data_IF_284552733607
#
_entry.id   IF_284552733607
#
_cell.length_a   1.000
_cell.length_b   1.000
_cell.length_c   1.000
_cell.angle_alpha   90.00
_cell.angle_beta   90.00
_cell.angle_gamma   90.00
#
_symmetry.space_group_name_H-M   'P 1'
#
loop_
_entity.id
_entity.type
_entity.pdbx_description
1 polymer ?
#
# COMPACT_ATOMS: atom_id res chain seq x y z
N UNK A 1 10.22 -17.86 9.59
CA UNK A 1 9.79 -16.47 9.09
C UNK A 1 9.05 -17.22 7.65
N UNK A 2 7.98 -16.09 7.40
CA UNK A 2 6.83 -16.64 6.44
C UNK A 2 7.05 -15.89 5.15
N UNK A 3 7.18 -16.10 4.16
CA UNK A 3 7.28 -15.55 2.57
C UNK A 3 5.89 -15.76 2.14
N UNK A 4 4.83 -14.98 2.16
CA UNK A 4 3.82 -15.17 1.12
C UNK A 4 4.13 -14.81 -0.31
N UNK A 5 3.79 -15.56 -1.40
CA UNK A 5 3.67 -15.75 -2.55
C UNK A 5 2.71 -15.68 -3.18
N UNK A 6 2.43 -14.19 -3.36
CA UNK A 6 1.34 -13.35 -4.14
C UNK A 6 1.59 -13.36 -5.52
N UNK A 7 -0.32 -13.13 -6.07
CA UNK A 7 -0.34 -13.68 -7.73
C UNK A 7 0.07 -11.85 -8.41
N UNK A 8 1.03 -11.71 -8.99
CA UNK A 8 2.17 -10.91 -9.34
C UNK A 8 1.30 -9.78 -10.63
N UNK A 9 1.12 -8.43 -10.64
CA UNK A 9 0.59 -7.91 -12.08
C UNK A 9 1.61 -7.63 -13.20
N UNK A 10 1.01 -7.63 -14.33
CA UNK A 10 -0.33 -7.62 -14.55
C UNK A 10 -1.57 -8.36 -14.62
N UNK A 11 -1.17 -9.90 -14.53
CA UNK A 11 -2.33 -10.99 -14.17
C UNK A 11 -3.22 -10.66 -13.01
N UNK A 12 -2.67 -10.24 -11.71
CA UNK A 12 -3.34 -9.56 -10.77
C UNK A 12 -3.30 -8.35 -10.12
N UNK A 13 -4.35 -7.23 -10.59
CA UNK A 13 -4.27 -6.04 -9.99
C UNK A 13 -4.66 -6.27 -8.56
N UNK A 14 -4.29 -4.57 -8.22
CA UNK A 14 -5.36 -4.39 -7.02
C UNK A 14 -6.08 -4.96 -6.80
N UNK A 15 -6.46 -5.00 -5.60
CA UNK A 15 -5.85 -5.66 -4.16
C UNK A 15 -5.63 -6.98 -4.00
N UNK A 16 -5.38 -7.53 -5.09
CA UNK A 16 -5.59 -9.48 -4.97
C UNK A 16 -4.20 -9.87 -3.98
N UNK A 17 -3.29 -8.96 -4.39
CA UNK A 17 -1.65 -9.37 -3.63
C UNK A 17 -1.82 -8.71 -2.67
N UNK A 18 -2.46 -7.97 -2.24
CA UNK A 18 -2.32 -7.86 -0.59
C UNK A 18 -3.60 -8.45 0.52
N UNK A 19 -4.58 -9.05 -0.51
CA UNK A 19 -5.78 -10.00 0.18
C UNK A 19 -5.27 -11.23 0.48
N UNK A 20 -4.31 -11.89 -0.79
CA UNK A 20 -3.73 -13.19 -0.61
C UNK A 20 -2.53 -12.98 0.39
N UNK A 21 -1.87 -11.81 0.80
CA UNK A 21 -0.54 -11.68 1.53
C UNK A 21 -1.80 -11.63 2.94
N UNK A 22 -2.83 -11.11 3.08
CA UNK A 22 -3.26 -11.14 4.41
C UNK A 22 -3.72 -12.06 5.00
N UNK A 23 -4.40 -12.99 3.99
CA UNK A 23 -4.85 -14.28 4.25
C UNK A 23 -3.49 -15.59 4.83
N UNK A 24 -2.48 -15.42 4.10
CA UNK A 24 -1.47 -15.88 4.70
C UNK A 24 -1.17 -14.94 6.49
N UNK A 25 -1.16 -14.07 6.89
CA UNK A 25 -1.17 -13.69 8.14
C UNK A 25 -2.13 -14.45 8.98
N UNK A 26 -3.35 -14.17 8.27
CA UNK A 26 -4.43 -14.91 9.08
C UNK A 26 -4.03 -16.26 9.77
N UNK A 27 -3.70 -17.04 8.64
CA UNK A 27 -3.49 -18.16 8.50
C UNK A 27 -2.03 -18.87 9.57
N UNK A 28 -0.99 -17.53 10.08
CA UNK A 28 -0.33 -17.86 11.02
C UNK A 28 -1.16 -17.85 12.12
N UNK A 29 -1.96 -16.95 12.08
CA UNK A 29 -2.60 -16.64 13.32
C UNK A 29 -3.38 -17.91 14.11
N UNK A 30 -4.43 -18.42 12.79
CA UNK A 30 -5.46 -18.98 13.29
C UNK A 30 -4.54 -21.30 13.13
N UNK A 31 -3.58 -21.20 12.84
CA UNK A 31 -3.17 -22.54 11.84
C UNK A 31 -1.58 -22.82 12.10
N UNK A 32 -0.89 -21.58 12.59
CA UNK A 32 0.66 -21.26 12.62
C UNK A 32 1.12 -21.98 13.93
N UNK A 33 0.69 -22.77 14.77
CA UNK A 33 0.90 -23.10 15.97
C UNK A 33 1.53 -24.45 15.84
N UNK A 34 0.79 -25.18 14.67
CA UNK A 34 0.96 -26.72 14.21
C UNK A 34 2.51 -26.53 13.51
N UNK A 35 2.73 -25.78 13.20
CA UNK A 35 3.97 -24.95 12.35
C UNK A 35 4.96 -24.39 13.10
N UNK A 36 5.11 -24.48 14.54
CA UNK A 36 6.01 -23.90 15.09
C UNK A 36 5.58 -22.27 15.36
N UNK A 37 4.73 -21.68 14.73
CA UNK A 37 4.63 -20.09 14.62
C UNK A 37 3.95 -19.90 16.16
N UNK A 38 4.15 -18.51 16.68
CA UNK A 38 3.22 -17.82 17.33
C UNK A 38 3.01 -16.62 16.46
N UNK A 39 1.58 -17.08 16.76
CA UNK A 39 0.46 -15.94 15.98
C UNK A 39 -0.02 -14.75 16.84
N UNK A 40 0.87 -15.15 18.45
CA UNK A 40 0.42 -13.52 19.19
C UNK A 40 1.51 -12.96 18.93
N UNK A 41 2.76 -13.16 18.67
CA UNK A 41 4.05 -12.32 18.60
C UNK A 41 4.03 -12.51 17.24
N UNK A 42 3.44 -11.74 16.18
CA UNK A 42 3.17 -11.56 14.63
C UNK A 42 3.76 -10.30 14.10
N UNK A 43 4.89 -10.20 13.60
CA UNK A 43 5.67 -8.92 13.00
C UNK A 43 5.76 -9.14 11.77
N UNK A 44 5.56 -7.82 11.02
CA UNK A 44 5.78 -7.81 9.50
C UNK A 44 7.09 -6.57 9.17
N UNK A 45 7.61 -7.27 7.72
CA UNK A 45 8.38 -6.58 7.15
C UNK A 45 8.34 -6.59 5.91
N UNK A 46 9.31 -6.00 5.18
CA UNK A 46 9.10 -5.89 3.46
C UNK A 46 10.19 -4.36 3.38
N UNK A 47 10.42 -4.56 1.73
CA UNK A 47 11.31 -3.65 1.05
C UNK A 47 10.43 -3.14 -0.07
N UNK A 48 10.80 -1.71 -0.60
CA UNK A 48 10.42 -1.08 -1.46
C UNK A 48 8.85 -1.44 -1.47
N UNK A 49 8.42 -1.79 -2.84
CA UNK A 49 6.81 -2.33 -2.98
C UNK A 49 6.12 -2.85 -1.86
N UNK A 50 7.20 -4.05 -1.29
CA UNK A 50 6.50 -5.19 0.20
C UNK A 50 6.35 -3.98 1.07
N UNK A 51 7.44 -3.14 1.19
CA UNK A 51 7.07 -1.66 2.23
C UNK A 51 5.53 -1.45 2.08
N UNK A 52 5.46 -1.07 1.09
CA UNK A 52 3.88 -0.27 0.80
C UNK A 52 3.34 -1.76 1.66
N UNK A 53 3.31 -2.84 0.97
CA UNK A 53 2.31 -4.31 1.11
C UNK A 53 2.50 -4.06 2.98
N UNK A 54 3.41 -4.21 3.61
CA UNK A 54 3.54 -4.19 4.80
C UNK A 54 2.74 -3.23 5.38
N UNK A 55 2.85 -1.81 5.27
CA UNK A 55 1.58 -0.85 5.67
C UNK A 55 0.44 -0.88 5.36
N UNK A 56 -0.28 -1.36 4.10
CA UNK A 56 -1.26 -1.29 3.64
C UNK A 56 -2.02 -2.97 4.86
N UNK A 57 -1.33 -4.11 4.83
CA UNK A 57 -1.80 -4.99 5.71
C UNK A 57 -1.87 -4.59 7.39
N UNK A 58 -1.15 -3.87 7.92
CA UNK A 58 -0.99 -3.52 8.85
C UNK A 58 -2.44 -2.82 8.91
N UNK A 59 -2.91 -1.54 8.01
CA UNK A 59 -4.25 -1.25 8.34
C UNK A 59 -5.52 -1.98 7.93
N UNK A 60 -5.30 -2.96 7.63
CA UNK A 60 -6.69 -3.85 6.96
C UNK A 60 -6.69 -4.80 8.55
N UNK A 61 -5.09 -4.90 8.76
CA UNK A 61 -5.31 -5.54 10.33
C UNK A 61 -5.92 -4.57 11.37
N UNK A 62 -5.89 -3.34 11.47
CA UNK A 62 -6.31 -2.67 12.53
C UNK A 62 -8.20 -2.42 12.03
N UNK A 63 -8.48 -2.41 10.62
CA UNK A 63 -9.72 -2.24 10.45
C UNK A 63 -10.91 -3.34 10.77
N UNK A 64 -9.80 -4.95 10.56
CA UNK A 64 -10.90 -6.15 10.66
C UNK A 64 -10.52 -6.74 11.84
N UNK A 65 -9.23 -5.95 12.88
CA UNK A 65 -9.46 -6.64 13.98
C UNK A 65 -9.40 -8.52 14.33
N UNK A 66 -8.92 -9.24 13.46
CA UNK A 66 -8.71 -10.42 13.36
C UNK A 66 -7.05 -10.56 13.57
N UNK A 67 -6.24 -10.30 12.55
CA UNK A 67 -4.65 -10.19 12.90
C UNK A 67 -4.18 -8.86 13.72
N UNK A 68 -3.84 -9.55 14.94
CA UNK A 68 -2.39 -8.39 15.52
C UNK A 68 -0.68 -8.01 14.80
N UNK A 69 -0.33 -7.31 14.20
CA UNK A 69 1.13 -6.97 14.47
C UNK A 69 1.61 -6.42 15.19
N UNK A 70 2.52 -7.37 16.13
CA UNK A 70 3.22 -6.12 17.33
C UNK A 70 4.71 -5.88 16.60
N UNK A 71 4.74 -5.62 15.87
CA UNK A 71 5.91 -4.77 14.81
C UNK A 71 5.63 -4.38 13.14
N UNK A 72 6.32 -3.58 13.08
CA UNK A 72 6.73 -3.77 11.52
C UNK A 72 7.97 -3.20 11.25
N UNK A 73 8.49 -3.71 10.11
CA UNK A 73 9.99 -3.34 9.42
C UNK A 73 9.90 -2.88 8.39
N UNK A 74 10.35 -1.45 8.14
CA UNK A 74 9.99 -0.99 6.47
C UNK A 74 11.43 -0.80 5.77
N UNK A 75 11.94 -1.11 5.21
CA UNK A 75 12.76 -0.64 4.16
C UNK A 75 12.52 0.05 2.91
N UNK A 76 12.84 1.04 2.76
CA UNK A 76 13.00 2.29 1.62
C UNK A 76 11.50 2.32 1.24
N UNK A 77 10.23 2.57 1.53
CA UNK A 77 9.11 2.11 1.29
C UNK A 77 8.62 2.61 0.49
N UNK A 78 7.67 2.15 -0.45
CA UNK A 78 6.97 3.02 -1.76
C UNK A 78 5.75 4.03 -0.63
N UNK A 79 5.57 4.47 -0.62
CA UNK A 79 4.68 5.21 0.50
C UNK A 79 3.76 5.86 -0.52
N UNK A 80 4.16 6.66 -1.85
CA UNK A 80 3.61 7.66 -2.18
C UNK A 80 3.78 7.57 -3.62
N UNK A 81 2.53 7.25 -4.89
CA UNK A 81 2.53 7.12 -5.95
C UNK A 81 2.82 8.87 -6.56
N UNK A 82 3.62 9.09 -6.62
CA UNK A 82 3.07 10.78 -8.02
C UNK A 82 2.98 10.17 -9.40
N UNK A 83 2.20 10.67 -9.45
CA UNK A 83 1.59 11.03 -10.88
C UNK A 83 2.66 12.29 -11.50
N UNK A 84 3.28 12.59 -12.19
CA UNK A 84 3.96 13.57 -12.71
C UNK A 84 2.82 13.94 -13.59
N UNK A 85 1.76 14.57 -13.92
CA UNK A 85 0.88 14.82 -15.23
C UNK A 85 1.61 15.97 -15.71
N UNK A 86 2.09 15.86 -16.85
CA UNK A 86 2.17 17.07 -17.88
C UNK A 86 1.62 18.42 -17.82
N UNK A 87 1.95 19.17 -17.04
CA UNK A 87 1.83 20.70 -17.07
C UNK A 87 1.73 21.25 -18.07
N UNK A 88 0.61 21.40 -19.13
CA UNK A 88 0.56 22.48 -19.64
C UNK A 88 -0.05 23.53 -19.59
N UNK A 89 0.70 24.82 -19.10
CA UNK A 89 0.59 26.09 -18.91
C UNK A 89 -0.06 26.16 -20.04
N UNK A 90 -1.56 26.71 -19.55
CA UNK A 90 -2.22 27.80 -20.78
C UNK A 90 -2.61 28.96 -20.05
N UNK A 91 -1.64 30.35 -20.62
CA UNK A 91 -2.14 31.11 -19.94
C UNK A 91 -3.18 32.14 -20.80
N UNK A 92 -4.46 32.25 -20.01
CA UNK A 92 -5.37 33.14 -20.62
C UNK A 92 -5.11 34.28 -19.78
N UNK A 93 -4.75 35.24 -20.89
CA UNK A 93 -4.96 36.44 -21.05
C UNK A 93 -6.42 37.41 -20.88
N UNK A 94 -7.00 37.94 -19.74
CA UNK A 94 -8.28 38.47 -19.85
C UNK A 94 -7.52 40.30 -19.85
N UNK A 95 -8.11 41.15 -20.26
CA UNK A 95 -7.60 42.52 -21.10
C UNK A 95 -7.49 43.62 -19.92
N UNK A 96 -7.86 43.19 -18.74
CA UNK A 96 -7.94 44.05 -17.22
C UNK A 96 -7.99 43.80 -16.39
N UNK A 97 -6.94 42.78 -15.56
CA UNK A 97 -6.80 42.86 -14.39
C UNK A 97 -5.67 42.19 -13.73
N UNK A 98 -4.70 42.46 -12.75
CA UNK A 98 -2.99 42.18 -12.68
C UNK A 98 -3.91 40.32 -11.63
N UNK A 99 -4.39 39.57 -12.16
CA UNK A 99 -4.35 38.51 -11.91
C UNK A 99 -3.88 37.26 -12.36
N UNK A 100 -3.26 36.57 -12.26
CA UNK A 100 -2.93 35.55 -13.16
C UNK A 100 -3.96 34.02 -12.06
N UNK A 101 -4.67 33.44 -12.83
CA UNK A 101 -5.31 32.16 -12.16
C UNK A 101 -4.73 31.45 -12.44
N UNK A 102 -4.12 30.32 -11.93
CA UNK A 102 -3.48 28.76 -12.07
C UNK A 102 -4.62 28.31 -12.09
N UNK A 103 -5.32 27.29 -12.97
CA UNK A 103 -6.32 26.60 -12.77
C UNK A 103 -5.68 25.17 -13.37
N UNK A 104 -5.64 24.29 -12.48
CA UNK A 104 -5.39 23.11 -12.70
C UNK A 104 -6.46 21.99 -13.34
N UNK A 105 -5.80 21.84 -14.32
CA UNK A 105 -7.07 21.12 -15.04
C UNK A 105 -6.32 19.58 -15.09
N UNK A 106 -7.70 18.92 -14.63
CA UNK A 106 -6.88 17.17 -14.95
C UNK A 106 -7.51 16.74 -15.33
N UNK A 107 -6.75 15.81 -16.57
CA UNK A 107 -7.76 15.37 -17.74
C UNK A 107 -7.99 13.99 -17.05
N UNK A 108 -9.05 13.21 -16.98
CA UNK A 108 -9.53 11.78 -16.55
C UNK A 108 -8.75 10.46 -16.72
#
# INVERSE_FOLDING_TARGET
MVFPEYSRSPEARYPVANEQSYSVAKWVVEQGRDNGLDGTRLAIAGDSVGGNMAIALTLMAKERRDVNFAGQVLFYPVIRHLVVSRIRRRVLAYPNRDAVVLESVHDE
#
